data_IF_591935235580
#
_entry.id   IF_591935235580
#
_cell.length_a   1.000
_cell.length_b   1.000
_cell.length_c   1.000
_cell.angle_alpha   90.00
_cell.angle_beta   90.00
_cell.angle_gamma   90.00
#
_symmetry.space_group_name_H-M   'P 1'
#
loop_
_entity.id
_entity.type
_entity.pdbx_description
1 polymer ?
#
# COMPACT_ATOMS: atom_id res chain seq x y z
N UNK A 1 17.44 0.70 -13.92
CA UNK A 1 16.45 1.40 -13.50
C UNK A 1 15.21 0.53 -13.71
N UNK A 2 14.74 0.50 -12.39
CA UNK A 2 13.51 -0.89 -12.49
C UNK A 2 12.34 0.39 -12.65
N UNK A 3 11.25 -0.28 -13.80
CA UNK A 3 10.42 -0.26 -14.09
C UNK A 3 9.15 -0.50 -12.79
N UNK A 4 8.30 0.48 -12.02
CA UNK A 4 7.31 0.07 -11.05
C UNK A 4 6.23 -0.89 -11.73
N UNK A 5 6.31 -0.95 -12.98
CA UNK A 5 5.11 -1.76 -13.79
C UNK A 5 5.68 -2.87 -13.94
N UNK A 6 6.64 -3.49 -13.46
CA UNK A 6 6.93 -5.11 -13.70
C UNK A 6 6.81 -6.06 -12.11
N UNK A 7 6.77 -5.50 -11.25
CA UNK A 7 6.43 -5.87 -9.72
C UNK A 7 5.20 -6.68 -9.24
N UNK A 8 3.82 -6.58 -9.90
CA UNK A 8 2.68 -7.30 -10.02
C UNK A 8 2.58 -6.54 -8.09
N UNK A 9 1.18 -6.88 -8.23
CA UNK A 9 1.32 -6.72 -6.17
C UNK A 9 0.81 -7.50 -5.31
N UNK A 10 1.72 -7.46 -4.55
CA UNK A 10 2.08 -8.00 -2.96
C UNK A 10 0.51 -8.14 -2.26
N UNK A 11 0.55 -9.25 -2.66
CA UNK A 11 -0.74 -9.70 -1.27
C UNK A 11 -0.21 -10.39 -0.30
N UNK A 12 -1.42 -9.73 0.98
CA UNK A 12 -1.58 -10.00 2.01
C UNK A 12 -2.52 -10.78 2.51
N UNK A 13 -2.32 -11.70 3.16
CA UNK A 13 -3.39 -12.55 4.06
C UNK A 13 -3.92 -11.45 4.76
N UNK A 14 -5.40 -12.05 4.38
CA UNK A 14 -6.65 -11.21 4.92
C UNK A 14 -8.18 -12.28 4.93
N UNK A 15 -9.00 -12.26 6.09
CA UNK A 15 -9.85 -13.09 5.95
C UNK A 15 -10.89 -11.89 5.66
N UNK A 16 -10.91 -11.25 4.18
CA UNK A 16 -12.24 -10.72 3.52
C UNK A 16 -13.16 -11.46 3.51
N UNK A 17 -14.42 -10.68 3.07
CA UNK A 17 -15.89 -11.29 2.91
C UNK A 17 -15.22 -12.03 1.35
N UNK A 18 -16.07 -13.04 0.92
CA UNK A 18 -16.20 -13.56 -0.33
C UNK A 18 -14.29 -13.92 -1.04
N UNK A 19 -13.25 -14.14 0.15
CA UNK A 19 -11.86 -14.19 -0.38
C UNK A 19 -11.39 -12.62 -1.15
N UNK A 20 -11.89 -11.98 -0.61
CA UNK A 20 -10.95 -10.16 -2.00
C UNK A 20 -9.99 -9.91 -1.15
N UNK A 21 -8.72 -10.20 -2.43
CA UNK A 21 -7.44 -9.57 -1.89
C UNK A 21 -7.52 -8.17 -1.09
N UNK A 22 -6.53 -8.61 0.10
CA UNK A 22 -5.43 -7.73 0.88
C UNK A 22 -4.71 -7.24 0.21
N UNK A 23 -3.82 -6.28 -0.56
CA UNK A 23 -2.76 -5.82 -1.07
C UNK A 23 -1.80 -4.99 -0.05
N UNK A 24 -0.80 -4.99 -0.26
CA UNK A 24 0.47 -4.24 0.35
C UNK A 24 0.83 -2.64 -0.84
N UNK A 25 0.66 -1.51 -0.46
CA UNK A 25 1.17 -0.12 -0.64
C UNK A 25 2.21 0.05 -0.75
N UNK A 26 2.52 1.16 -1.16
CA UNK A 26 4.33 1.70 -1.23
C UNK A 26 3.93 2.94 -2.07
N UNK A 27 4.64 4.19 -1.58
CA UNK A 27 4.92 5.05 -2.31
C UNK A 27 5.29 5.24 -3.15
N UNK A 28 5.56 5.89 -4.50
CA UNK A 28 6.74 5.95 -5.58
C UNK A 28 7.53 7.38 -5.32
N UNK A 29 8.70 6.80 -5.01
CA UNK A 29 9.58 8.13 -4.50
C UNK A 29 11.02 7.59 -5.79
N UNK A 30 11.20 8.65 -6.78
CA UNK A 30 12.02 8.18 -7.42
C UNK A 30 12.06 7.26 -8.64
N UNK A 31 10.53 7.10 -8.79
CA UNK A 31 10.27 5.62 -9.87
C UNK A 31 10.39 4.46 -8.79
N UNK A 32 10.87 4.77 -7.90
CA UNK A 32 11.27 3.44 -6.10
C UNK A 32 9.88 3.09 -5.79
N UNK A 33 9.16 1.84 -5.54
CA UNK A 33 8.55 1.37 -4.78
C UNK A 33 9.23 1.93 -3.43
N UNK A 34 8.70 2.21 -2.12
CA UNK A 34 9.21 2.58 -0.70
C UNK A 34 7.92 2.92 -0.24
N UNK A 35 8.53 2.39 1.32
CA UNK A 35 7.41 2.35 2.60
C UNK A 35 7.65 3.95 3.08
N UNK A 36 6.81 4.45 4.24
CA UNK A 36 6.81 5.02 4.76
C UNK A 36 8.07 4.97 5.56
N UNK A 37 8.97 6.11 6.03
CA UNK A 37 9.98 6.42 6.57
C UNK A 37 10.39 6.10 7.79
N UNK A 38 9.38 5.99 8.84
CA UNK A 38 8.77 5.88 9.58
C UNK A 38 8.05 4.54 10.22
N UNK A 39 8.24 3.47 8.91
CA UNK A 39 7.12 2.48 8.57
C UNK A 39 5.61 2.37 9.19
N UNK A 40 5.16 4.07 9.34
CA UNK A 40 4.24 4.00 9.56
C UNK A 40 2.81 3.45 8.16
N UNK A 41 1.48 2.61 8.25
CA UNK A 41 0.50 2.55 7.83
C UNK A 41 -0.79 2.84 8.12
N UNK A 42 -2.17 2.52 7.30
CA UNK A 42 -3.35 2.71 7.41
C UNK A 42 -4.00 1.75 6.36
N UNK A 43 -5.16 1.25 7.04
CA UNK A 43 -6.05 0.55 6.14
C UNK A 43 -6.69 1.26 5.46
N UNK A 44 -6.88 0.27 4.30
CA UNK A 44 -7.68 1.25 3.07
C UNK A 44 -9.24 0.15 3.36
N UNK A 45 -10.24 1.03 3.30
CA UNK A 45 -11.63 -0.07 3.19
C UNK A 45 -12.62 0.03 2.35
N UNK A 46 -13.16 -0.97 1.96
CA UNK A 46 -13.95 -0.91 0.86
C UNK A 46 -15.14 -0.29 1.18
N UNK A 47 -15.65 0.96 0.74
CA UNK A 47 -16.39 2.09 1.08
C UNK A 47 -17.93 1.50 1.17
N UNK A 48 -18.46 0.66 0.22
CA UNK A 48 -19.44 -0.14 -0.19
C UNK A 48 -19.14 -1.37 1.12
N UNK A 49 -18.22 -1.73 1.43
CA UNK A 49 -18.21 -3.12 2.50
C UNK A 49 -17.41 -2.69 3.54
N UNK A 50 -17.86 -2.50 4.56
CA UNK A 50 -16.92 -1.90 5.59
C UNK A 50 -15.93 -3.15 6.35
N UNK A 51 -16.16 -4.29 6.21
CA UNK A 51 -15.90 -5.59 6.77
C UNK A 51 -14.48 -6.15 5.48
N UNK A 52 -14.81 -5.52 4.17
CA UNK A 52 -13.86 -6.02 3.37
C UNK A 52 -12.47 -4.41 3.05
N UNK A 53 -11.53 -5.29 3.60
CA UNK A 53 -9.65 -4.34 4.02
C UNK A 53 -9.28 -4.52 2.29
N UNK A 54 -8.98 -3.41 1.86
CA UNK A 54 -8.49 -3.51 0.31
C UNK A 54 -6.88 -3.51 0.47
N UNK A 55 -6.34 -3.20 1.60
CA UNK A 55 -4.85 -2.87 1.75
C UNK A 55 -4.43 -2.43 2.86
N UNK A 56 -3.20 -2.29 3.27
CA UNK A 56 -2.38 -1.47 3.88
C UNK A 56 -1.25 -0.55 3.32
N UNK A 57 -1.71 0.66 3.51
CA UNK A 57 -1.25 1.58 2.48
C UNK A 57 -0.04 2.52 3.46
N UNK A 58 1.37 2.90 3.07
CA UNK A 58 2.08 3.85 3.69
C UNK A 58 1.17 5.16 4.45
N UNK A 59 1.44 5.62 5.68
CA UNK A 59 1.18 6.69 6.18
C UNK A 59 2.54 7.41 6.09
N UNK A 60 2.45 8.04 4.82
CA UNK A 60 3.53 8.85 4.77
C UNK A 60 4.02 9.86 5.50
N UNK A 61 5.17 10.23 6.08
CA UNK A 61 5.27 11.45 6.73
C UNK A 61 5.87 12.76 5.93
N UNK A 62 5.81 13.97 6.76
CA UNK A 62 6.71 15.60 6.02
C UNK A 62 7.89 14.89 5.23
N UNK A 63 8.95 14.04 5.56
CA UNK A 63 10.01 13.40 5.29
C UNK A 63 9.95 12.97 3.89
N UNK A 64 9.12 11.75 3.90
CA UNK A 64 8.76 11.14 2.73
C UNK A 64 8.14 11.91 1.81
N UNK A 65 7.26 12.71 2.33
CA UNK A 65 7.02 14.06 0.50
C UNK A 65 8.10 15.03 0.50
N UNK A 66 9.17 15.40 1.06
CA UNK A 66 10.00 16.08 0.69
C UNK A 66 11.52 15.80 0.34
N UNK A 67 11.49 14.11 -0.03
CA UNK A 67 12.00 13.32 -0.65
C UNK A 67 12.14 13.51 -2.25
N UNK A 68 13.27 14.05 -2.96
CA UNK A 68 14.08 14.39 -4.07
C UNK A 68 14.43 13.22 -4.54
#
# INVERSE_FOLDING_TARGET
>A
MTHVLETGFEYMEANNPNGSPKVRGYNIINGKLTLASDGGTYESTNPAWLDDCLGEFPLSTKEDVQRL
#
